data_IF_015511596610
#
_entry.id   IF_015511596610
#
_cell.length_a   1.000
_cell.length_b   1.000
_cell.length_c   1.000
_cell.angle_alpha   90.00
_cell.angle_beta   90.00
_cell.angle_gamma   90.00
#
_symmetry.space_group_name_H-M   'P 1'
#
loop_
_entity.id
_entity.type
_entity.pdbx_description
1 polymer ?
#
# COMPACT_ATOMS: atom_id res chain seq x y z
N UNK A 1 13.06 18.97 -8.54
CA UNK A 1 12.56 18.04 -9.38
C UNK A 1 11.24 17.61 -9.55
N UNK A 2 10.22 18.18 -9.88
CA UNK A 2 8.84 17.15 -10.11
C UNK A 2 8.96 16.91 -11.69
N UNK A 3 8.79 15.71 -11.33
CA UNK A 3 8.88 14.82 -12.70
C UNK A 3 6.82 14.30 -13.18
N UNK A 4 7.07 15.12 -14.16
CA UNK A 4 5.80 15.31 -14.76
C UNK A 4 5.16 14.00 -15.06
N UNK A 5 4.01 13.32 -15.05
CA UNK A 5 3.12 12.08 -15.91
C UNK A 5 3.40 12.08 -17.28
N UNK A 6 3.64 13.02 -17.75
CA UNK A 6 3.79 13.49 -18.84
C UNK A 6 5.03 13.00 -19.20
N UNK A 7 6.16 12.72 -18.75
CA UNK A 7 7.28 12.34 -19.19
C UNK A 7 7.65 10.94 -19.63
N UNK A 8 6.56 10.08 -18.37
CA UNK A 8 6.46 8.09 -18.78
C UNK A 8 5.71 8.01 -19.53
N UNK A 9 5.20 9.38 -19.98
CA UNK A 9 3.60 8.51 -21.26
C UNK A 9 4.40 7.09 -21.83
N UNK A 10 5.76 6.57 -22.25
CA UNK A 10 5.88 5.83 -23.09
C UNK A 10 5.97 3.98 -21.86
N UNK A 11 6.36 4.79 -20.75
CA UNK A 11 6.04 3.64 -19.95
C UNK A 11 4.93 3.52 -19.23
N UNK A 12 4.16 4.35 -19.41
CA UNK A 12 2.66 4.60 -18.61
C UNK A 12 1.70 3.85 -19.70
N UNK A 13 1.93 3.52 -20.83
CA UNK A 13 1.24 2.99 -22.07
C UNK A 13 0.78 2.17 -21.26
N UNK A 14 1.08 1.35 -20.94
CA UNK A 14 0.58 -0.11 -20.13
C UNK A 14 0.24 -0.15 -18.80
N UNK A 15 -0.17 1.49 -18.11
CA UNK A 15 -0.95 1.90 -17.09
C UNK A 15 -2.40 2.37 -17.88
N UNK A 16 -3.82 1.86 -17.23
CA UNK A 16 -5.17 2.59 -17.23
C UNK A 16 -4.67 3.84 -16.97
N UNK A 17 -5.92 4.43 -17.55
CA UNK A 17 -5.96 6.34 -17.30
C UNK A 17 -6.08 6.52 -15.84
N UNK A 18 -4.97 7.08 -15.61
CA UNK A 18 -5.27 7.93 -14.20
C UNK A 18 -6.11 8.83 -13.97
N UNK A 19 -6.63 9.42 -14.45
CA UNK A 19 -7.96 10.30 -14.43
C UNK A 19 -8.74 9.96 -14.03
N UNK A 20 -9.33 8.68 -13.98
CA UNK A 20 -10.63 7.71 -13.44
C UNK A 20 -10.41 8.06 -11.86
N UNK A 21 -11.96 8.30 -11.28
CA UNK A 21 -11.80 8.34 -9.77
C UNK A 21 -11.73 6.88 -9.47
N UNK A 22 -11.02 6.24 -8.31
CA UNK A 22 -11.33 4.99 -7.64
C UNK A 22 -12.06 5.19 -6.93
N UNK A 23 -13.52 5.87 -6.89
CA UNK A 23 -14.33 5.21 -5.42
C UNK A 23 -14.70 3.81 -5.05
N UNK A 24 -13.62 3.74 -3.80
CA UNK A 24 -13.83 2.93 -2.94
C UNK A 24 -14.95 3.01 -2.24
N UNK A 25 -15.77 2.52 -2.73
CA UNK A 25 -17.34 2.58 -1.65
C UNK A 25 -17.37 1.37 -0.96
N UNK A 26 -17.64 1.63 0.45
CA UNK A 26 -17.70 0.69 1.65
C UNK A 26 -18.93 -0.25 0.92
N UNK A 27 -18.90 -1.56 0.75
CA UNK A 27 -19.64 -2.50 0.52
C UNK A 27 -20.90 -2.58 1.93
N UNK A 28 -21.69 -2.21 2.24
CA UNK A 28 -22.64 -2.83 3.32
C UNK A 28 -23.46 -4.00 3.47
N UNK A 29 -23.92 -4.73 1.73
CA UNK A 29 -24.43 -5.43 1.65
C UNK A 29 -23.75 -6.98 1.73
N UNK A 30 -22.39 -6.89 1.75
CA UNK A 30 -21.45 -7.92 1.86
C UNK A 30 -21.45 -8.80 2.76
N UNK A 31 -21.15 -10.34 2.28
CA UNK A 31 -21.14 -11.38 3.40
C UNK A 31 -20.72 -11.39 4.67
N UNK A 32 -19.68 -10.55 4.75
CA UNK A 32 -19.10 -10.12 5.26
C UNK A 32 -19.53 -9.18 6.74
N UNK A 33 -20.85 -9.01 6.26
CA UNK A 33 -21.58 -7.84 7.35
C UNK A 33 -22.93 -8.34 7.91
N UNK A 34 -23.22 -9.49 6.58
CA UNK A 34 -24.44 -10.13 7.04
C UNK A 34 -24.59 -11.62 7.51
N UNK A 35 -25.26 -11.33 8.88
CA UNK A 35 -25.47 -12.30 9.78
C UNK A 35 -26.81 -13.23 9.96
N UNK A 36 -26.88 -14.44 9.33
CA UNK A 36 -27.94 -14.53 9.75
C UNK A 36 -28.43 -15.33 11.02
N UNK A 37 -27.85 -15.39 12.36
CA UNK A 37 -28.36 -15.36 13.53
C UNK A 37 -28.61 -14.08 13.78
N UNK A 38 -28.17 -12.80 12.75
CA UNK A 38 -28.82 -11.58 13.53
C UNK A 38 -30.43 -11.06 13.45
N UNK A 39 -31.44 -10.59 13.87
CA UNK A 39 -33.24 -10.60 13.68
C UNK A 39 -32.38 -9.18 12.40
N UNK A 40 -33.60 -8.44 12.10
CA UNK A 40 -33.67 -7.71 11.39
C UNK A 40 -33.50 -6.30 11.80
N UNK A 41 -34.01 -6.05 12.78
CA UNK A 41 -33.83 -5.00 13.59
C UNK A 41 -32.02 -4.78 14.17
N UNK A 42 -31.16 -5.91 14.63
CA UNK A 42 -30.28 -6.12 15.04
C UNK A 42 -29.10 -5.92 13.49
N UNK A 43 -29.73 -6.44 12.98
CA UNK A 43 -28.86 -6.19 11.48
C UNK A 43 -29.10 -4.90 10.93
N UNK A 44 -29.42 -3.93 10.85
CA UNK A 44 -29.96 -2.91 10.43
C UNK A 44 -29.24 -1.99 11.75
N UNK A 45 -29.09 -2.23 12.83
CA UNK A 45 -28.39 -1.51 14.00
C UNK A 45 -27.03 -1.68 13.70
N UNK A 46 -26.32 -2.90 13.52
CA UNK A 46 -25.22 -2.86 12.39
C UNK A 46 -24.63 -1.91 11.78
N UNK A 47 -25.24 -1.82 10.68
CA UNK A 47 -25.15 -1.14 9.41
C UNK A 47 -25.21 0.41 9.53
N UNK A 48 -26.36 0.74 10.63
CA UNK A 48 -26.46 1.94 11.10
C UNK A 48 -24.93 2.51 11.80
N UNK A 49 -24.27 1.99 12.60
CA UNK A 49 -23.55 1.59 13.58
C UNK A 49 -22.12 2.13 12.69
N UNK A 50 -21.62 1.12 11.42
CA UNK A 50 -20.91 1.02 10.17
C UNK A 50 -20.44 2.21 9.45
N UNK A 51 -22.29 2.99 9.29
CA UNK A 51 -21.94 4.14 8.60
C UNK A 51 -21.42 5.50 9.34
N UNK A 52 -22.56 5.20 10.50
CA UNK A 52 -21.67 6.46 11.95
C UNK A 52 -20.10 6.56 11.58
N UNK A 53 -19.61 5.57 11.34
CA UNK A 53 -18.11 5.54 11.90
C UNK A 53 -17.38 4.95 10.81
N UNK A 54 -17.95 5.81 9.16
CA UNK A 54 -17.40 5.26 7.97
C UNK A 54 -16.35 6.25 7.36
N UNK A 55 -15.95 7.32 8.42
CA UNK A 55 -14.74 8.31 8.51
C UNK A 55 -13.46 7.74 9.01
N UNK A 56 -13.76 6.36 9.72
CA UNK A 56 -12.37 5.68 10.24
C UNK A 56 -12.14 4.62 9.38
N UNK A 57 -13.28 3.88 8.57
CA UNK A 57 -12.71 2.63 8.20
C UNK A 57 -12.13 2.90 6.59
N UNK A 58 -11.49 1.59 6.32
CA UNK A 58 -11.01 1.42 5.30
C UNK A 58 -11.50 0.83 4.30
N UNK A 59 -11.81 1.17 3.39
CA UNK A 59 -12.52 0.62 1.92
C UNK A 59 -11.34 -0.50 1.38
N UNK A 60 -12.36 -1.28 0.64
CA UNK A 60 -11.58 -2.39 -0.29
C UNK A 60 -10.28 -1.78 -0.90
N UNK A 61 -9.36 -2.22 -1.19
CA UNK A 61 -8.32 -2.08 -1.73
C UNK A 61 -7.41 -1.24 -1.26
N UNK A 62 -5.76 -1.18 -1.46
CA UNK A 62 -4.44 -0.38 -0.93
C UNK A 62 -4.93 1.18 -0.40
N UNK A 63 -6.48 1.01 0.04
CA UNK A 63 -6.70 2.35 0.72
C UNK A 63 -6.05 2.82 2.35
N UNK A 64 -4.65 2.40 1.93
CA UNK A 64 -4.05 2.55 3.56
C UNK A 64 -5.07 4.35 3.81
N UNK A 65 -4.93 4.35 5.53
CA UNK A 65 -5.08 5.61 5.74
C UNK A 65 -3.79 6.89 5.29
N UNK A 66 -4.51 8.08 4.79
CA UNK A 66 -3.53 9.11 4.61
C UNK A 66 -2.02 9.13 5.73
N UNK A 67 -0.90 9.12 5.11
CA UNK A 67 0.51 8.55 5.77
C UNK A 67 -0.31 9.72 7.26
N UNK A 68 0.47 9.36 8.58
CA UNK A 68 0.49 10.13 9.54
C UNK A 68 0.53 11.92 9.30
N UNK A 69 -0.87 13.00 9.59
CA UNK A 69 -0.47 13.63 8.48
C UNK A 69 0.52 14.69 9.52
N UNK A 70 1.65 15.14 8.88
CA UNK A 70 2.59 16.31 8.92
C UNK A 70 3.66 16.07 9.31
N UNK A 71 3.74 14.59 9.60
CA UNK A 71 5.35 14.08 10.02
C UNK A 71 6.30 13.06 9.19
N UNK A 72 7.70 14.02 8.99
CA UNK A 72 8.41 13.41 7.96
C UNK A 72 9.31 12.91 8.96
N UNK A 73 9.68 11.61 8.24
CA UNK A 73 10.64 10.44 9.20
C UNK A 73 12.19 9.84 7.86
N UNK A 74 12.74 11.00 8.66
CA UNK A 74 14.24 10.71 8.08
C UNK A 74 15.22 9.83 8.42
N UNK A 75 15.59 8.91 7.11
CA UNK A 75 16.18 7.65 7.63
C UNK A 75 17.97 7.98 7.24
N UNK A 76 18.38 7.78 8.54
CA UNK A 76 19.88 8.07 8.27
C UNK A 76 20.19 6.91 7.82
N UNK A 77 21.45 7.01 7.22
CA UNK A 77 22.20 5.97 6.49
C UNK A 77 23.46 5.94 6.75
N UNK A 78 24.06 6.40 7.72
CA UNK A 78 25.66 6.84 8.33
C UNK A 78 26.22 7.31 7.36
N UNK A 79 25.95 8.55 6.29
CA UNK A 79 26.26 9.00 5.67
C UNK A 79 27.35 8.22 4.29
N UNK A 80 26.54 7.34 4.08
CA UNK A 80 26.44 5.63 2.85
C UNK A 80 26.33 6.43 1.84
N UNK A 81 27.45 6.02 0.91
CA UNK A 81 27.03 6.64 -0.58
C UNK A 81 25.77 5.97 -1.40
N UNK A 82 25.01 6.28 -2.18
CA UNK A 82 23.29 5.82 -2.69
C UNK A 82 23.92 4.35 -3.04
N UNK A 83 22.59 3.21 -2.75
CA UNK A 83 22.91 1.85 -2.99
C UNK A 83 21.55 1.81 -4.53
N UNK A 84 22.20 2.30 -5.69
CA UNK A 84 21.13 1.82 -7.17
C UNK A 84 21.66 0.34 -7.67
N UNK A 85 20.36 -0.80 -7.52
CA UNK A 85 20.22 -1.59 -7.97
C UNK A 85 19.71 -1.82 -9.08
N UNK A 86 19.86 -2.99 -9.69
CA UNK A 86 19.19 -3.31 -11.10
C UNK A 86 17.78 -4.08 -10.65
N UNK A 87 16.54 -3.65 -11.69
CA UNK A 87 15.18 -3.92 -11.43
C UNK A 87 15.33 -5.36 -11.39
N UNK A 88 14.64 -6.23 -10.99
CA UNK A 88 14.33 -8.24 -11.30
C UNK A 88 13.63 -8.06 -12.45
N UNK A 89 13.85 -9.25 -12.83
CA UNK A 89 13.11 -9.71 -13.94
C UNK A 89 11.72 -10.06 -13.40
N UNK A 90 10.70 -10.05 -14.27
CA UNK A 90 8.86 -10.49 -13.56
C UNK A 90 8.83 -11.19 -14.81
N UNK A 91 8.23 -12.50 -14.26
CA UNK A 91 7.58 -12.99 -15.34
C UNK A 91 6.35 -12.45 -15.90
N UNK A 92 6.25 -12.54 -17.09
CA UNK A 92 5.16 -11.64 -18.44
C UNK A 92 3.78 -11.78 -17.41
N UNK A 93 3.21 -13.07 -16.64
CA UNK A 93 1.98 -13.42 -16.38
C UNK A 93 1.51 -12.36 -15.13
N UNK A 94 2.63 -11.61 -14.08
CA UNK A 94 2.53 -10.85 -13.59
C UNK A 94 2.24 -9.08 -13.85
N UNK A 95 2.98 -9.39 -15.33
CA UNK A 95 2.93 -7.55 -15.38
C UNK A 95 2.18 -6.76 -15.33
N UNK A 96 0.65 -6.97 -15.67
CA UNK A 96 -0.35 -6.94 -15.97
C UNK A 96 -1.15 -7.00 -14.03
N UNK A 97 -1.02 -7.43 -13.10
CA UNK A 97 -1.61 -7.40 -12.30
C UNK A 97 -0.06 -6.35 -11.32
N UNK A 98 0.71 -6.29 -11.76
CA UNK A 98 1.92 -5.78 -11.24
C UNK A 98 1.48 -4.31 -11.77
N UNK A 99 0.81 -4.22 -12.77
CA UNK A 99 0.96 -2.45 -12.89
C UNK A 99 -0.80 -2.06 -12.45
N UNK A 100 -1.61 -3.04 -12.51
CA UNK A 100 -2.70 -2.37 -11.58
C UNK A 100 -2.33 -2.00 -9.92
N UNK A 101 -1.83 -2.92 -9.17
CA UNK A 101 -1.39 -2.38 -7.65
C UNK A 101 -0.41 -1.11 -7.95
N UNK A 102 0.67 -1.00 -8.73
CA UNK A 102 1.24 0.49 -8.71
C UNK A 102 0.26 1.39 -9.06
N UNK A 103 -0.49 1.42 -9.87
CA UNK A 103 -1.55 2.27 -10.69
C UNK A 103 -2.80 2.55 -9.02
N UNK A 104 -3.11 1.40 -8.34
CA UNK A 104 -3.76 1.58 -7.12
C UNK A 104 -2.95 2.65 -6.13
N UNK A 105 -1.58 2.46 -5.91
CA UNK A 105 -0.27 3.08 -5.09
C UNK A 105 -0.48 4.67 -5.59
N UNK A 106 0.09 4.64 -6.69
CA UNK A 106 -0.52 6.35 -7.10
C UNK A 106 -1.44 6.76 -7.06
N UNK A 107 -2.24 6.15 -7.65
CA UNK A 107 -3.92 7.09 -6.94
C UNK A 107 -4.08 7.24 -5.56
N UNK A 108 -3.56 6.57 -4.90
CA UNK A 108 -3.61 6.74 -3.45
C UNK A 108 -2.62 7.70 -2.57
N UNK A 109 -1.84 7.96 -3.49
CA UNK A 109 -0.90 9.26 -3.34
C UNK A 109 0.13 8.36 -2.40
N UNK A 110 0.36 7.17 -1.89
CA UNK A 110 1.08 6.51 -1.36
C UNK A 110 2.59 6.44 -1.84
N UNK A 111 2.73 6.25 -3.09
CA UNK A 111 4.07 6.14 -4.29
C UNK A 111 3.73 7.79 -4.97
N UNK A 112 4.87 7.95 -5.25
CA UNK A 112 5.65 9.28 -6.66
C UNK A 112 6.40 8.27 -7.32
N UNK A 113 6.44 9.20 -8.50
CA UNK A 113 7.52 9.15 -9.63
C UNK A 113 9.01 9.86 -8.66
N UNK A 114 10.20 9.38 -8.84
CA UNK A 114 11.21 9.83 -9.05
C UNK A 114 12.39 9.97 -8.99
N UNK A 115 13.44 10.63 -9.30
CA UNK A 115 14.77 10.29 -10.27
C UNK A 115 15.63 10.85 -8.87
N UNK A 116 15.70 9.24 -8.24
CA UNK A 116 16.82 8.79 -6.99
C UNK A 116 17.54 8.46 -7.06
N UNK A 117 19.24 8.72 -6.63
CA UNK A 117 20.43 7.93 -6.76
C UNK A 117 20.20 6.87 -6.30
N UNK A 118 19.22 6.47 -5.18
CA UNK A 118 18.88 5.15 -3.94
C UNK A 118 17.81 4.58 -5.18
N UNK A 119 17.83 2.78 -5.56
CA UNK A 119 17.20 1.97 -6.29
C UNK A 119 16.79 0.92 -5.53
N UNK A 120 16.16 0.44 -4.90
CA UNK A 120 16.01 -1.00 -4.21
C UNK A 120 15.02 -2.11 -5.16
N UNK A 121 15.09 -2.95 -5.58
CA UNK A 121 14.15 -3.62 -6.50
C UNK A 121 12.70 -4.48 -6.23
N UNK A 122 11.68 -3.95 -7.15
CA UNK A 122 10.49 -5.13 -6.76
C UNK A 122 10.83 -6.49 -6.47
N UNK A 123 10.34 -6.95 -5.95
CA UNK A 123 10.22 -8.87 -5.69
C UNK A 123 8.62 -8.85 -5.71
N UNK A 124 8.47 -9.73 -6.12
CA UNK A 124 6.50 -10.20 -6.46
C UNK A 124 6.57 -11.50 -5.27
N UNK A 125 5.32 -11.75 -4.30
CA UNK A 125 4.98 -12.60 -3.43
C UNK A 125 3.71 -13.06 -4.10
N UNK A 126 3.60 -14.27 -3.71
CA UNK A 126 2.19 -15.13 -4.53
C UNK A 126 1.63 -14.74 -3.03
N UNK A 127 0.02 -14.39 -3.12
CA UNK A 127 -0.76 -14.55 -1.93
C UNK A 127 -1.26 -15.86 -2.00
N UNK A 128 -1.99 -16.31 -0.73
CA UNK A 128 -2.36 -17.61 -0.69
C UNK A 128 -3.29 -18.41 -1.75
N UNK A 129 -3.76 -17.78 -2.14
CA UNK A 129 -4.99 -17.96 -3.65
C UNK A 129 -3.72 -18.53 -4.65
N UNK A 130 -2.67 -18.38 -4.58
CA UNK A 130 -1.79 -18.55 -5.71
C UNK A 130 -1.78 -18.22 -7.09
N UNK A 131 -2.99 -17.13 -6.80
CA UNK A 131 -3.17 -16.43 -8.08
C UNK A 131 -3.29 -14.54 -8.16
N UNK A 132 -3.35 -14.24 -6.76
CA UNK A 132 -2.65 -12.66 -6.85
C UNK A 132 -1.38 -12.65 -6.30
N UNK A 133 -1.15 -11.31 -6.25
CA UNK A 133 0.49 -10.81 -5.89
C UNK A 133 0.47 -9.94 -4.96
N UNK A 134 1.85 -9.60 -4.21
CA UNK A 134 2.30 -8.51 -3.58
C UNK A 134 3.42 -8.10 -4.45
N UNK A 135 3.45 -6.53 -3.91
CA UNK A 135 4.15 -5.90 -4.55
C UNK A 135 5.10 -5.57 -3.20
N UNK A 136 6.66 -6.28 -3.17
CA UNK A 136 7.40 -6.24 -2.11
C UNK A 136 8.48 -5.26 -2.76
N UNK A 137 9.37 -4.59 -1.73
CA UNK A 137 10.29 -4.05 -1.87
C UNK A 137 12.05 -4.64 -1.35
N UNK A 138 12.61 -4.66 -2.06
CA UNK A 138 14.04 -6.12 -1.06
C UNK A 138 15.13 -4.62 -1.14
N UNK A 139 14.77 -4.29 0.41
CA UNK A 139 15.64 -3.09 1.17
C UNK A 139 16.55 -3.81 2.15
N UNK A 140 17.19 -5.72 1.53
CA UNK A 140 18.16 -5.72 2.28
C UNK A 140 19.48 -5.13 2.49
N UNK A 141 19.90 -4.47 1.23
CA UNK A 141 21.04 -4.03 0.97
C UNK A 141 21.47 -2.56 1.79
N UNK A 142 19.62 -1.53 1.61
CA UNK A 142 19.47 -0.38 2.29
C UNK A 142 19.65 -0.55 3.90
N UNK A 143 18.84 -1.41 4.34
CA UNK A 143 18.44 -2.20 5.94
C UNK A 143 20.28 -2.13 6.31
N UNK A 144 21.02 -2.67 5.84
CA UNK A 144 22.34 -3.12 6.24
C UNK A 144 22.89 -1.64 6.52
N UNK A 145 23.07 -0.32 6.09
CA UNK A 145 23.49 1.09 6.14
C UNK A 145 22.74 1.85 7.01
N UNK A 146 21.31 1.98 7.23
CA UNK A 146 20.46 2.26 8.15
C UNK A 146 20.44 2.22 9.40
N UNK A 147 20.88 3.08 9.59
CA UNK A 147 21.24 3.33 11.19
C UNK A 147 19.76 3.07 12.28
N UNK A 148 19.95 1.67 13.39
CA UNK A 148 18.81 1.42 13.81
C UNK A 148 18.45 2.66 14.91
N UNK A 149 16.94 2.65 14.49
CA UNK A 149 16.06 3.19 15.93
C UNK A 149 15.85 2.56 17.01
N UNK A 150 16.40 3.10 18.24
CA UNK A 150 16.09 1.86 18.93
C UNK A 150 15.17 2.84 20.24
N UNK A 151 13.84 1.94 20.16
CA UNK A 151 12.64 2.22 20.77
C UNK A 151 12.15 1.02 21.36
N UNK A 152 11.52 0.60 23.19
CA UNK A 152 11.07 0.00 23.45
C UNK A 152 9.73 -0.40 23.04
N UNK A 153 9.51 -1.44 22.24
CA UNK A 153 8.62 -1.36 22.07
C UNK A 153 8.03 -2.77 23.24
N UNK A 154 6.79 -2.11 23.66
CA UNK A 154 6.37 -3.48 24.70
C UNK A 154 5.75 -4.16 24.42
N UNK A 155 6.32 -5.77 25.02
CA UNK A 155 5.72 -7.26 24.82
C UNK A 155 4.54 -7.32 25.19
N UNK A 156 3.61 -8.05 23.98
CA UNK A 156 2.21 -8.76 24.83
C UNK A 156 1.87 -8.92 26.21
N UNK A 157 2.58 -9.25 26.30
CA UNK A 157 2.63 -9.60 27.78
C UNK A 157 2.80 -8.36 29.20
N UNK A 158 3.48 -7.43 28.46
CA UNK A 158 3.49 -6.13 29.20
C UNK A 158 2.46 -5.71 28.96
N UNK A 159 1.90 -5.37 28.39
CA UNK A 159 0.55 -4.53 27.76
C UNK A 159 -0.91 -5.32 28.47
N UNK A 160 -0.89 -6.57 28.78
CA UNK A 160 -2.26 -7.52 29.51
C UNK A 160 -1.95 -7.27 30.39
N UNK A 161 -0.54 -7.09 31.88
CA UNK A 161 -0.80 -6.97 32.98
C UNK A 161 -1.75 -5.44 33.66
#
# INVERSE_FOLDING_TARGET
NYISLEDYAQELAFLPDLTDPSVTVLDYEGSNIKNPALTDEQQQRVVEMLKSHESIMISSGNALPPPAYGVVCDIDVNNHDPIKQRARRIPLRYLQKRYELLKGLLKAGLIAFSDSPWASPIVIVLKKNGEDIRICIDYNMVNTVTAIMEYAMPLVDDLLT
#
